data_IF_762147930778
#
_entry.id   IF_762147930778
#
_cell.length_a   1.000
_cell.length_b   1.000
_cell.length_c   1.000
_cell.angle_alpha   90.00
_cell.angle_beta   90.00
_cell.angle_gamma   90.00
#
_symmetry.space_group_name_H-M   'P 1'
#
loop_
_entity.id
_entity.type
_entity.pdbx_description
1 polymer ?
#
# COMPACT_ATOMS: atom_id res chain seq x y z
N UNK A 1 9.32 62.95 84.38
CA UNK A 1 8.68 61.60 84.10
C UNK A 1 9.28 61.18 82.64
N UNK A 2 10.12 59.94 82.95
CA UNK A 2 10.83 59.47 81.44
C UNK A 2 9.53 58.75 81.16
N UNK A 3 9.51 59.72 79.60
CA UNK A 3 8.67 58.23 78.41
C UNK A 3 9.10 57.07 78.72
N UNK A 4 9.43 55.86 79.00
CA UNK A 4 9.57 54.42 78.61
C UNK A 4 9.18 53.88 77.47
N UNK A 5 9.39 54.28 76.38
CA UNK A 5 9.16 54.11 74.94
C UNK A 5 8.84 52.35 75.41
N UNK A 6 8.37 51.18 75.39
CA UNK A 6 8.36 49.72 74.73
C UNK A 6 8.81 49.49 73.71
N UNK A 7 9.73 49.44 73.61
CA UNK A 7 10.44 48.32 72.19
C UNK A 7 9.43 47.71 71.50
N UNK A 8 8.38 47.65 70.65
CA UNK A 8 7.89 46.39 69.77
C UNK A 8 8.67 45.77 68.84
N UNK A 9 8.10 44.50 68.97
CA UNK A 9 8.35 43.78 67.34
C UNK A 9 8.13 43.96 66.36
N UNK A 10 8.93 43.56 65.14
CA UNK A 10 8.61 44.23 63.90
C UNK A 10 7.29 43.47 63.38
N UNK A 11 5.91 44.29 62.90
CA UNK A 11 4.66 43.79 62.21
C UNK A 11 3.99 44.08 61.17
N UNK A 12 4.20 43.16 60.44
CA UNK A 12 4.04 43.39 59.02
C UNK A 12 2.61 44.25 58.77
N UNK A 13 2.96 45.29 57.91
CA UNK A 13 2.10 46.12 57.23
C UNK A 13 1.23 45.80 56.13
N UNK A 14 2.07 45.33 54.78
CA UNK A 14 2.13 44.83 53.63
C UNK A 14 3.01 43.71 53.50
N UNK A 15 2.32 42.29 53.23
CA UNK A 15 2.73 41.11 53.46
C UNK A 15 3.70 40.59 52.38
N UNK A 16 4.83 39.98 52.60
CA UNK A 16 5.38 39.35 51.87
C UNK A 16 4.72 38.56 50.41
N UNK A 17 5.59 38.80 49.31
CA UNK A 17 4.84 38.29 48.05
C UNK A 17 6.36 37.33 47.03
N UNK A 18 5.75 36.43 46.40
CA UNK A 18 6.77 35.93 44.98
C UNK A 18 6.34 36.93 44.28
N UNK A 19 7.50 37.46 43.23
CA UNK A 19 7.77 37.83 42.36
C UNK A 19 8.13 37.35 41.24
N UNK A 20 8.38 37.74 39.94
CA UNK A 20 9.11 37.03 38.61
C UNK A 20 8.85 36.58 38.00
N UNK A 21 8.85 35.96 36.72
CA UNK A 21 8.47 35.00 35.96
C UNK A 21 8.33 33.82 36.39
N UNK A 22 9.20 33.63 37.22
CA UNK A 22 8.26 32.38 37.79
C UNK A 22 7.20 31.76 38.82
N UNK A 23 6.58 32.90 38.90
CA UNK A 23 4.82 32.87 39.17
C UNK A 23 4.08 32.37 38.61
N UNK A 24 4.41 32.49 37.38
CA UNK A 24 3.48 31.76 36.34
C UNK A 24 3.49 29.65 36.79
N UNK A 25 4.31 29.48 37.76
CA UNK A 25 4.66 27.68 37.97
C UNK A 25 5.52 27.36 36.87
N UNK A 26 6.13 27.58 36.06
CA UNK A 26 7.10 27.35 34.43
C UNK A 26 8.26 27.42 35.10
N UNK A 27 8.46 25.87 35.42
CA UNK A 27 10.28 25.52 35.65
C UNK A 27 11.21 26.37 34.05
N UNK A 28 12.21 26.89 35.18
CA UNK A 28 13.56 27.75 34.68
C UNK A 28 13.58 28.69 34.22
N UNK A 29 12.30 29.62 35.22
CA UNK A 29 12.02 30.74 35.75
C UNK A 29 12.66 31.34 37.25
N UNK A 30 13.07 32.15 37.53
CA UNK A 30 13.58 32.21 38.44
C UNK A 30 12.34 33.30 39.91
N UNK A 31 12.36 33.20 41.16
CA UNK A 31 11.58 33.30 41.40
C UNK A 31 12.26 34.56 42.45
N UNK A 32 11.48 35.92 43.10
CA UNK A 32 12.15 36.93 43.78
C UNK A 32 11.24 37.15 45.03
N UNK A 33 11.58 36.77 46.08
CA UNK A 33 10.98 37.40 47.79
C UNK A 33 11.26 38.45 47.65
N UNK A 34 10.24 39.16 47.61
CA UNK A 34 10.05 40.74 48.29
C UNK A 34 9.34 40.10 49.64
N UNK A 35 10.36 40.76 50.43
CA UNK A 35 9.75 40.93 52.22
C UNK A 35 8.35 42.30 52.45
N UNK A 36 8.29 42.72 51.87
CA UNK A 36 6.88 43.65 51.80
C UNK A 36 7.44 44.48 52.82
N UNK A 37 6.03 45.82 53.27
CA UNK A 37 6.82 46.50 54.38
C UNK A 37 6.58 46.37 55.87
N UNK A 38 7.12 46.64 56.48
CA UNK A 38 6.94 46.56 58.65
C UNK A 38 7.26 47.69 58.91
N UNK A 39 6.84 47.75 60.45
CA UNK A 39 6.97 48.23 60.77
C UNK A 39 7.76 48.06 61.91
N UNK A 40 8.86 49.34 62.90
CA UNK A 40 10.10 49.05 63.73
C UNK A 40 11.40 49.06 63.17
N UNK A 41 11.45 48.92 61.42
CA UNK A 41 12.91 49.26 60.91
C UNK A 41 13.49 47.32 61.10
N UNK A 42 12.77 46.69 61.13
CA UNK A 42 13.70 45.36 60.83
C UNK A 42 14.57 45.39 59.59
N UNK A 43 15.77 44.11 60.19
CA UNK A 43 16.60 43.17 59.19
C UNK A 43 15.94 42.27 58.93
N UNK A 44 15.92 41.61 57.59
CA UNK A 44 15.38 40.59 57.14
C UNK A 44 16.18 39.39 57.30
N UNK A 45 15.87 38.43 56.93
CA UNK A 45 16.70 36.92 56.94
C UNK A 45 15.30 36.28 55.85
N UNK A 46 16.00 35.11 54.91
CA UNK A 46 15.00 34.71 54.26
C UNK A 46 15.42 33.14 54.25
N UNK A 47 14.23 32.60 53.59
CA UNK A 47 14.41 31.00 53.99
C UNK A 47 13.48 30.51 52.60
N UNK A 48 14.06 29.87 51.67
CA UNK A 48 12.97 29.20 50.67
C UNK A 48 12.30 27.92 51.32
N UNK A 49 11.18 27.35 50.76
CA UNK A 49 10.78 26.10 51.56
C UNK A 49 9.95 25.34 49.72
N UNK A 50 9.96 24.02 50.18
CA UNK A 50 10.03 23.50 49.25
C UNK A 50 8.98 22.77 49.65
N UNK A 51 7.57 22.17 49.69
CA UNK A 51 6.55 21.36 49.96
C UNK A 51 6.21 22.21 51.80
N UNK A 52 6.71 23.58 52.23
CA UNK A 52 6.64 23.48 53.09
C UNK A 52 8.00 23.50 54.44
N UNK A 53 8.80 23.28 53.51
CA UNK A 53 10.11 22.95 54.21
C UNK A 53 11.45 23.44 53.85
N UNK A 54 12.01 24.17 55.08
CA UNK A 54 13.31 25.03 54.15
C UNK A 54 14.42 24.23 53.31
N UNK A 55 15.04 24.85 52.23
CA UNK A 55 16.13 24.09 51.47
C UNK A 55 17.13 24.76 52.16
N UNK A 56 18.15 23.78 52.38
CA UNK A 56 19.35 24.49 52.69
C UNK A 56 19.94 24.82 51.61
N UNK A 57 20.86 26.00 52.67
CA UNK A 57 21.82 26.83 51.24
C UNK A 57 20.71 27.85 50.69
N UNK A 58 19.22 27.46 51.09
CA UNK A 58 18.71 28.73 49.92
C UNK A 58 18.32 30.38 50.96
N UNK A 59 18.89 31.03 50.86
CA UNK A 59 18.98 32.28 51.95
C UNK A 59 18.80 33.46 51.77
N UNK A 60 18.80 33.52 49.88
CA UNK A 60 18.83 35.03 49.49
C UNK A 60 17.61 35.47 49.08
N UNK A 61 16.99 36.52 48.39
CA UNK A 61 15.94 37.29 47.78
C UNK A 61 15.61 36.25 46.37
N UNK A 62 16.66 35.60 45.96
CA UNK A 62 16.33 35.37 44.39
C UNK A 62 16.94 33.67 45.12
N UNK A 63 15.69 32.85 44.06
CA UNK A 63 15.19 31.48 44.23
C UNK A 63 15.36 30.82 42.76
N UNK A 64 16.12 29.71 42.34
CA UNK A 64 16.04 29.20 40.94
C UNK A 64 15.50 27.85 41.08
N UNK A 65 14.46 27.30 40.99
CA UNK A 65 13.75 26.61 40.53
C UNK A 65 14.68 25.16 39.60
N UNK A 66 14.69 24.02 40.01
CA UNK A 66 15.30 22.86 39.51
C UNK A 66 14.57 21.62 39.43
N UNK A 67 15.03 21.03 38.41
CA UNK A 67 14.14 19.85 38.27
C UNK A 67 13.23 18.70 39.26
N UNK A 68 14.18 19.13 40.12
CA UNK A 68 13.55 18.41 41.76
C UNK A 68 12.71 19.65 42.67
N UNK A 69 12.24 20.55 42.09
CA UNK A 69 11.42 21.34 42.16
C UNK A 69 9.67 21.04 41.30
N UNK A 70 10.35 20.39 40.20
CA UNK A 70 8.94 19.69 39.36
C UNK A 70 7.71 19.33 40.14
N UNK A 71 6.67 19.89 39.91
CA UNK A 71 5.54 19.32 40.72
C UNK A 71 5.41 19.54 42.06
N UNK A 72 6.43 20.25 42.45
CA UNK A 72 6.47 20.55 44.11
C UNK A 72 5.94 22.15 44.28
N UNK A 73 5.23 22.38 45.53
CA UNK A 73 4.97 23.97 46.29
C UNK A 73 6.35 24.66 46.50
N UNK A 74 6.66 25.82 45.88
CA UNK A 74 7.95 26.89 46.64
C UNK A 74 7.39 28.16 47.35
N UNK A 75 7.76 28.31 48.56
CA UNK A 75 7.29 29.35 49.08
C UNK A 75 8.61 30.33 49.45
N UNK A 76 8.27 31.56 49.93
CA UNK A 76 9.60 31.87 50.65
C UNK A 76 9.03 32.53 52.59
N UNK A 77 9.81 32.69 53.05
CA UNK A 77 9.71 32.95 54.46
C UNK A 77 10.67 33.87 54.98
N UNK A 78 9.89 34.98 55.11
CA UNK A 78 10.85 35.84 55.80
C UNK A 78 10.69 36.06 57.09
N UNK A 79 12.15 36.32 58.16
CA UNK A 79 11.74 36.72 59.11
C UNK A 79 12.51 37.98 59.76
N UNK A 80 11.61 39.11 60.13
CA UNK A 80 11.66 40.87 60.26
C UNK A 80 12.46 40.44 61.93
N UNK A 81 13.51 41.40 61.85
CA UNK A 81 14.26 41.02 63.29
C UNK A 81 14.97 42.29 63.78
N UNK A 82 14.50 42.89 65.34
CA UNK A 82 14.93 44.05 65.47
C UNK A 82 14.50 43.83 67.09
N UNK A 83 15.54 44.76 67.94
CA UNK A 83 16.24 44.80 69.53
C UNK A 83 15.02 44.03 69.76
N UNK A 84 13.91 44.05 69.98
CA UNK A 84 12.28 43.92 70.74
C UNK A 84 12.28 42.40 70.51
N UNK A 85 12.29 41.49 69.10
CA UNK A 85 12.15 40.37 68.87
C UNK A 85 12.38 40.36 67.48
N UNK A 86 11.55 39.14 66.84
CA UNK A 86 11.61 37.96 65.48
C UNK A 86 9.81 38.03 65.11
N UNK A 87 9.53 38.39 64.11
CA UNK A 87 8.68 37.92 63.89
C UNK A 87 8.54 37.29 62.16
N UNK A 88 7.82 36.36 62.01
CA UNK A 88 8.32 35.04 60.76
C UNK A 88 6.71 34.92 60.23
N UNK A 89 6.76 35.24 58.30
CA UNK A 89 5.72 35.19 57.92
C UNK A 89 6.31 34.47 56.26
N UNK A 90 5.07 34.38 55.89
CA UNK A 90 5.57 33.13 54.43
C UNK A 90 4.39 33.80 53.28
N UNK A 91 5.18 33.56 51.87
CA UNK A 91 3.89 34.10 50.93
C UNK A 91 3.45 32.63 50.80
N UNK A 92 2.28 33.03 49.87
CA UNK A 92 1.82 32.10 49.30
C UNK A 92 2.55 31.35 48.33
N UNK A 93 2.55 30.13 48.40
CA UNK A 93 2.82 28.86 47.70
C UNK A 93 2.49 28.83 46.05
N UNK A 94 3.71 29.11 45.24
CA UNK A 94 3.29 28.49 43.87
C UNK A 94 3.71 27.22 43.36
N UNK A 95 3.37 26.39 42.78
CA UNK A 95 3.24 25.36 42.54
C UNK A 95 3.71 25.03 41.01
N UNK A 96 4.82 24.33 40.63
CA UNK A 96 6.01 24.51 39.40
C UNK A 96 4.91 23.28 38.69
N UNK A 97 4.75 23.29 37.60
CA UNK A 97 4.61 22.23 36.68
C UNK A 97 5.53 21.32 36.31
N UNK A 98 5.16 20.30 35.81
CA UNK A 98 6.35 19.38 35.11
C UNK A 98 7.11 20.15 34.02
N UNK A 99 8.19 19.95 33.90
CA UNK A 99 9.42 20.17 32.80
C UNK A 99 8.33 19.66 31.41
N UNK A 100 7.65 20.47 30.19
CA UNK A 100 7.59 19.89 29.09
C UNK A 100 8.84 19.18 28.40
N UNK A 101 8.29 18.03 28.18
CA UNK A 101 9.57 17.14 27.25
C UNK A 101 8.69 17.63 25.63
N UNK A 102 9.72 18.35 24.83
CA UNK A 102 9.58 18.41 23.49
C UNK A 102 8.93 17.24 23.02
N UNK A 103 8.16 17.35 22.31
CA UNK A 103 7.63 15.62 21.73
C UNK A 103 8.78 15.38 20.79
N UNK A 104 8.93 14.03 20.78
CA UNK A 104 9.85 13.60 20.07
C UNK A 104 9.97 13.70 18.32
N UNK A 105 10.71 14.18 17.92
CA UNK A 105 11.06 15.01 16.34
C UNK A 105 10.11 13.83 15.43
N UNK A 106 9.43 14.09 14.64
CA UNK A 106 8.83 13.11 13.96
C UNK A 106 10.08 11.89 12.94
N UNK A 107 9.51 10.60 13.16
CA UNK A 107 10.49 10.01 12.72
C UNK A 107 9.91 9.61 11.56
N UNK A 108 11.46 9.89 10.61
CA UNK A 108 11.08 9.56 8.95
C UNK A 108 10.30 8.44 8.45
N UNK A 109 9.35 8.48 8.58
CA UNK A 109 8.65 7.07 7.86
C UNK A 109 9.07 6.34 7.04
N UNK A 110 10.25 5.41 6.94
CA UNK A 110 10.74 4.16 5.25
C UNK A 110 9.89 3.42 5.29
N UNK A 111 9.01 3.38 4.23
CA UNK A 111 7.78 2.02 3.77
C UNK A 111 7.23 2.96 2.31
N UNK A 112 6.40 1.98 1.99
CA UNK A 112 5.39 2.74 0.72
C UNK A 112 4.22 2.80 1.48
N UNK A 113 4.03 4.24 1.32
CA UNK A 113 2.49 4.72 1.78
C UNK A 113 1.34 4.77 0.55
N UNK A 114 1.76 3.86 -0.53
CA UNK A 114 1.18 3.20 -1.67
C UNK A 114 1.63 2.27 -2.19
N UNK A 115 0.82 0.97 -2.33
CA UNK A 115 1.65 0.07 -3.15
C UNK A 115 1.51 0.31 -4.65
N UNK A 116 2.69 -0.22 -5.24
CA UNK A 116 2.15 -0.23 -6.69
C UNK A 116 1.12 -0.80 -7.60
N UNK A 117 0.58 -0.79 -8.75
CA UNK A 117 -0.24 -0.83 -9.34
C UNK A 117 -0.29 -1.38 -11.01
N UNK A 118 -0.56 -2.03 -11.47
CA UNK A 118 -0.55 -2.85 -12.95
C UNK A 118 -1.58 -1.46 -13.49
N UNK A 119 -1.19 -1.14 -14.90
CA UNK A 119 -1.90 -0.54 -15.76
C UNK A 119 -1.87 -1.02 -17.19
N UNK A 120 -2.87 -0.61 -18.10
CA UNK A 120 -2.65 -1.45 -19.43
C UNK A 120 -3.60 -2.72 -19.62
N UNK A 121 -4.12 -3.35 -20.78
CA UNK A 121 -4.89 -4.14 -21.31
C UNK A 121 -4.47 -5.27 -21.16
N UNK A 122 -4.72 -6.23 -19.97
CA UNK A 122 -3.78 -7.79 -19.86
C UNK A 122 -4.23 -8.72 -20.84
N UNK A 123 -4.37 -8.18 -22.38
CA UNK A 123 -4.01 -9.26 -23.14
C UNK A 123 -3.19 -9.35 -23.86
N UNK A 124 -2.51 -10.95 -24.57
CA UNK A 124 -1.29 -11.84 -25.23
C UNK A 124 -0.86 -10.57 -25.68
N UNK A 125 0.18 -10.02 -25.94
CA UNK A 125 1.41 -9.31 -26.81
C UNK A 125 0.89 -7.54 -26.79
N UNK A 126 -0.16 -7.26 -25.89
CA UNK A 126 -0.30 -6.31 -25.15
C UNK A 126 0.97 -5.64 -23.98
N UNK A 127 1.30 -4.62 -23.77
CA UNK A 127 2.32 -4.11 -22.87
C UNK A 127 1.36 -3.38 -21.48
N UNK A 128 1.75 -4.16 -20.49
CA UNK A 128 1.40 -3.66 -19.26
C UNK A 128 2.77 -2.65 -18.52
N UNK A 129 1.93 -1.62 -17.74
CA UNK A 129 3.06 -0.54 -16.75
C UNK A 129 2.62 -0.99 -15.61
N UNK A 130 4.04 -1.00 -14.84
CA UNK A 130 4.33 -1.11 -12.87
C UNK A 130 4.59 0.53 -12.57
N UNK A 131 3.57 0.96 -11.88
CA UNK A 131 3.81 2.46 -11.20
C UNK A 131 4.88 2.60 -10.48
N UNK A 132 5.29 1.24 -9.55
CA UNK A 132 6.39 1.65 -8.29
C UNK A 132 5.75 1.77 -7.27
N UNK A 133 4.48 2.14 -6.96
CA UNK A 133 4.14 2.62 -5.99
C UNK A 133 4.16 3.95 -5.30
N UNK A 134 3.93 4.71 -4.03
CA UNK A 134 4.55 5.98 -3.31
C UNK A 134 5.56 5.38 -2.03
N UNK A 135 5.87 6.12 -2.26
CA UNK A 135 7.62 6.00 -1.54
C UNK A 135 8.05 6.76 -0.18
N UNK A 136 7.57 6.18 0.90
CA UNK A 136 7.86 7.42 1.93
C UNK A 136 10.18 7.40 2.36
N UNK A 137 10.42 8.22 2.40
CA UNK A 137 11.57 8.25 2.57
C UNK A 137 12.65 8.66 1.60
N UNK A 138 14.35 9.75 1.87
CA UNK A 138 15.19 9.72 0.22
C UNK A 138 15.82 8.35 -0.14
N UNK A 139 14.97 7.73 -1.50
CA UNK A 139 15.74 6.73 -2.09
C UNK A 139 16.09 7.04 -3.47
N UNK A 140 16.99 6.55 -4.05
CA UNK A 140 17.78 6.60 -5.38
C UNK A 140 16.77 5.89 -7.10
N UNK A 141 16.36 4.81 -6.00
CA UNK A 141 15.83 3.88 -6.99
C UNK A 141 14.66 2.82 -6.70
N UNK A 142 13.40 2.93 -7.24
CA UNK A 142 12.44 1.60 -6.81
C UNK A 142 12.73 0.71 -8.50
N UNK A 143 13.43 -0.49 -8.09
CA UNK A 143 12.92 -1.74 -8.90
C UNK A 143 11.68 -1.92 -9.03
N UNK A 144 11.69 -2.75 -10.29
CA UNK A 144 10.29 -3.46 -10.38
C UNK A 144 10.19 -4.80 -10.45
N UNK A 145 9.25 -5.81 -10.67
CA UNK A 145 9.53 -6.81 -11.10
C UNK A 145 8.38 -7.39 -11.32
N UNK A 146 8.17 -8.50 -12.62
CA UNK A 146 6.53 -8.96 -12.98
C UNK A 146 6.85 -10.29 -11.87
N UNK A 147 5.66 -10.72 -11.75
CA UNK A 147 5.68 -11.56 -11.09
C UNK A 147 4.28 -12.37 -11.71
N UNK A 148 4.74 -13.97 -11.51
CA UNK A 148 3.58 -15.02 -12.86
C UNK A 148 3.25 -15.78 -11.57
N UNK A 149 2.28 -15.85 -11.10
CA UNK A 149 1.94 -16.88 -9.69
C UNK A 149 2.36 -17.00 -8.73
N UNK A 150 3.34 -15.56 -8.39
CA UNK A 150 4.35 -15.26 -7.32
C UNK A 150 5.40 -15.48 -7.70
N UNK A 151 6.13 -16.51 -9.22
CA UNK A 151 7.56 -16.18 -9.39
C UNK A 151 7.80 -14.74 -10.01
N UNK A 152 9.19 -14.57 -10.53
CA UNK A 152 9.56 -14.14 -11.14
C UNK A 152 9.59 -14.21 -12.53
N UNK A 153 9.19 -13.34 -13.24
CA UNK A 153 9.42 -13.11 -14.97
C UNK A 153 10.41 -12.29 -15.88
N UNK A 154 9.89 -11.09 -15.37
CA UNK A 154 10.75 -10.38 -15.90
C UNK A 154 10.98 -9.21 -14.65
N UNK A 155 11.79 -8.11 -15.17
CA UNK A 155 12.01 -7.06 -14.77
C UNK A 155 11.93 -5.44 -15.21
N UNK A 156 11.71 -4.42 -15.06
CA UNK A 156 11.78 -3.02 -15.38
C UNK A 156 9.61 -2.59 -14.98
N UNK A 157 10.29 -1.94 -15.43
CA UNK A 157 8.39 -0.64 -15.74
C UNK A 157 7.46 -1.37 -16.16
N UNK A 158 7.86 -2.02 -16.94
CA UNK A 158 7.18 -2.35 -18.23
C UNK A 158 6.95 -4.24 -18.93
N UNK A 159 5.56 -4.55 -18.74
CA UNK A 159 5.78 -5.78 -19.31
C UNK A 159 5.45 -6.18 -20.21
N UNK A 160 5.96 -7.20 -21.50
CA UNK A 160 4.85 -7.56 -22.58
C UNK A 160 4.07 -8.76 -22.10
N UNK A 161 2.93 -8.97 -22.22
CA UNK A 161 1.99 -10.37 -21.88
C UNK A 161 2.29 -11.16 -22.86
N UNK A 162 3.07 -12.09 -22.27
CA UNK A 162 3.52 -13.71 -23.21
C UNK A 162 2.34 -14.27 -23.15
N UNK A 163 1.82 -15.74 -24.08
CA UNK A 163 1.02 -16.57 -23.86
C UNK A 163 0.73 -17.62 -22.68
N UNK A 164 2.61 -17.12 -22.09
CA UNK A 164 2.23 -18.77 -20.70
C UNK A 164 1.64 -17.56 -19.80
N UNK A 165 1.21 -16.46 -19.76
CA UNK A 165 0.69 -15.28 -18.61
C UNK A 165 -1.37 -16.18 -18.57
N UNK A 166 -1.57 -16.91 -19.59
CA UNK A 166 -3.02 -17.41 -20.01
C UNK A 166 -3.84 -17.89 -18.63
N UNK A 167 -4.62 -17.34 -17.96
CA UNK A 167 -4.65 -17.72 -17.56
C UNK A 167 -3.90 -18.24 -15.71
N UNK A 168 -3.35 -17.26 -15.27
CA UNK A 168 -2.19 -17.49 -14.21
C UNK A 168 -2.53 -16.56 -13.84
N UNK A 169 -2.21 -15.75 -12.06
CA UNK A 169 -1.89 -14.54 -12.03
C UNK A 169 -0.93 -13.69 -11.91
N UNK A 170 -1.13 -12.40 -12.45
CA UNK A 170 0.25 -11.21 -12.43
C UNK A 170 0.00 -10.72 -11.80
N UNK A 171 1.07 -10.06 -11.20
CA UNK A 171 1.29 -9.49 -10.00
C UNK A 171 2.56 -8.25 -10.41
N UNK A 172 2.66 -7.02 -10.22
CA UNK A 172 3.88 -6.22 -10.16
C UNK A 172 4.65 -6.27 -8.45
N UNK A 173 5.92 -6.60 -8.20
CA UNK A 173 6.57 -5.97 -7.27
C UNK A 173 6.98 -4.93 -7.51
N UNK A 174 7.33 -3.76 -6.17
CA UNK A 174 8.34 -2.56 -6.02
C UNK A 174 9.37 -3.06 -4.74
N UNK A 175 10.58 -2.46 -5.20
CA UNK A 175 11.70 -3.23 -3.94
C UNK A 175 12.23 -1.61 -3.86
N UNK A 176 12.64 -1.24 -2.97
CA UNK A 176 13.41 -0.55 -2.34
C UNK A 176 14.66 -1.49 -1.57
N UNK A 177 15.71 -0.63 -2.18
CA UNK A 177 17.20 -1.03 -0.82
C UNK A 177 17.48 0.43 -0.31
N UNK A 178 17.33 0.38 0.82
CA UNK A 178 17.98 1.63 1.74
C UNK A 178 19.79 1.02 1.83
N UNK A 179 20.87 2.30 1.59
CA UNK A 179 21.78 2.31 1.97
C UNK A 179 22.22 1.58 3.53
N UNK A 180 23.18 0.48 3.68
CA UNK A 180 22.86 -0.46 4.73
C UNK A 180 21.99 -1.51 4.64
N UNK A 181 21.41 -2.10 3.54
CA UNK A 181 20.81 -3.21 3.09
C UNK A 181 19.62 -3.41 3.52
N UNK A 182 19.00 -2.59 4.47
CA UNK A 182 17.36 -2.56 4.24
C UNK A 182 16.35 -2.19 3.13
N UNK A 183 15.77 -3.68 3.07
CA UNK A 183 14.68 -4.26 1.94
C UNK A 183 13.47 -3.80 2.32
N UNK A 184 12.64 -3.01 1.58
CA UNK A 184 11.46 -3.37 1.74
C UNK A 184 10.69 -3.60 0.28
N UNK A 185 9.34 -4.02 0.22
CA UNK A 185 9.08 -5.09 -0.72
C UNK A 185 7.78 -4.42 -0.67
N UNK A 186 6.97 -3.97 -1.78
CA UNK A 186 5.24 -3.97 -1.90
C UNK A 186 5.35 -4.53 -3.11
N UNK A 187 3.68 -5.36 -3.34
CA UNK A 187 2.74 -5.77 -4.43
C UNK A 187 1.96 -4.74 -4.80
N UNK A 188 1.42 -5.22 -5.94
CA UNK A 188 0.22 -4.69 -6.53
C UNK A 188 -0.51 -5.74 -6.06
N UNK A 189 -2.14 -5.42 -6.46
CA UNK A 189 -3.35 -6.16 -6.25
C UNK A 189 -2.78 -7.48 -7.30
N UNK A 190 -3.55 -8.23 -7.37
CA UNK A 190 -2.97 -9.67 -8.20
C UNK A 190 -4.14 -9.25 -9.05
N UNK A 191 -3.40 -9.46 -10.61
CA UNK A 191 -4.53 -9.41 -11.57
C UNK A 191 -4.62 -10.54 -12.76
N UNK A 192 -5.54 -11.31 -12.78
CA UNK A 192 -6.24 -12.06 -13.52
C UNK A 192 -5.14 -11.92 -15.08
N UNK A 193 -4.38 -12.81 -15.16
CA UNK A 193 -3.79 -12.86 -16.91
C UNK A 193 -4.77 -12.97 -17.80
N UNK A 194 -4.21 -13.18 -18.90
CA UNK A 194 -5.38 -13.42 -20.49
C UNK A 194 -6.27 -14.65 -19.95
N UNK A 195 -7.48 -14.99 -20.56
CA UNK A 195 -7.83 -15.90 -20.62
C UNK A 195 -6.93 -17.07 -21.27
N UNK A 196 -7.66 -18.31 -21.32
CA UNK A 196 -6.80 -19.20 -21.30
C UNK A 196 -7.94 -20.34 -21.93
N UNK A 197 -8.20 -20.63 -23.06
CA UNK A 197 -9.40 -21.96 -23.50
C UNK A 197 -8.76 -23.02 -23.89
N UNK A 198 -9.29 -24.15 -23.58
CA UNK A 198 -8.80 -25.21 -24.13
C UNK A 198 -10.30 -26.15 -24.76
N UNK A 199 -10.19 -26.78 -25.72
CA UNK A 199 -11.04 -28.27 -26.52
C UNK A 199 -11.04 -29.39 -25.83
N UNK A 200 -12.24 -29.62 -25.52
CA UNK A 200 -12.62 -30.75 -24.60
C UNK A 200 -12.96 -31.88 -25.56
N UNK A 201 -13.58 -31.60 -26.85
CA UNK A 201 -13.68 -32.26 -27.58
C UNK A 201 -13.12 -33.09 -28.27
N UNK A 202 -12.59 -34.04 -28.29
CA UNK A 202 -12.17 -34.83 -29.63
C UNK A 202 -12.81 -35.38 -30.87
N UNK A 203 -13.82 -35.87 -31.01
CA UNK A 203 -15.09 -36.34 -31.56
C UNK A 203 -15.85 -36.03 -31.58
N UNK A 204 -16.81 -35.51 -32.97
CA UNK A 204 -18.46 -34.94 -32.96
C UNK A 204 -19.10 -35.20 -33.69
N UNK A 205 -20.08 -36.25 -34.28
CA UNK A 205 -20.80 -36.19 -35.02
C UNK A 205 -21.70 -34.76 -35.28
N UNK A 206 -21.60 -34.67 -36.42
CA UNK A 206 -22.87 -33.29 -36.91
C UNK A 206 -24.33 -33.53 -37.20
N UNK A 207 -24.87 -33.05 -36.48
CA UNK A 207 -26.36 -33.10 -36.74
C UNK A 207 -26.97 -31.42 -37.72
N UNK A 208 -27.60 -31.81 -38.35
CA UNK A 208 -27.91 -30.66 -39.30
C UNK A 208 -27.00 -29.35 -39.68
N UNK A 209 -25.81 -30.23 -39.96
CA UNK A 209 -24.59 -29.24 -40.98
C UNK A 209 -23.99 -28.56 -39.39
N UNK A 210 -24.34 -28.84 -38.19
CA UNK A 210 -23.46 -28.11 -36.92
C UNK A 210 -22.71 -29.56 -36.31
N UNK A 211 -21.63 -29.02 -35.98
CA UNK A 211 -20.58 -29.92 -34.98
C UNK A 211 -21.03 -29.27 -33.73
N UNK A 212 -21.77 -29.57 -32.23
CA UNK A 212 -20.72 -29.04 -30.96
C UNK A 212 -19.73 -29.59 -30.62
N UNK A 213 -19.17 -28.48 -29.96
CA UNK A 213 -17.85 -28.45 -29.66
C UNK A 213 -17.51 -28.00 -27.95
N UNK A 214 -17.17 -28.78 -26.78
CA UNK A 214 -17.29 -28.40 -25.49
C UNK A 214 -15.90 -27.87 -25.41
N UNK A 215 -15.99 -26.37 -24.88
CA UNK A 215 -14.63 -26.00 -24.49
C UNK A 215 -14.41 -25.83 -23.15
N UNK A 216 -13.35 -25.30 -22.23
CA UNK A 216 -12.95 -24.80 -20.88
C UNK A 216 -12.40 -23.92 -20.79
N UNK A 217 -12.85 -22.49 -20.33
CA UNK A 217 -12.18 -21.18 -20.06
C UNK A 217 -11.69 -21.25 -19.09
N UNK A 218 -10.20 -20.31 -18.37
CA UNK A 218 -9.63 -20.30 -17.60
C UNK A 218 -9.76 -18.80 -17.72
N UNK A 219 -10.21 -17.87 -17.07
CA UNK A 219 -10.49 -16.49 -16.70
C UNK A 219 -11.29 -15.99 -15.74
N UNK A 220 -11.16 -14.75 -15.10
CA UNK A 220 -11.56 -14.66 -13.78
C UNK A 220 -13.38 -14.06 -13.98
N UNK A 221 -13.74 -14.22 -15.43
CA UNK A 221 -15.54 -13.80 -15.45
C UNK A 221 -15.62 -14.63 -16.10
N UNK A 222 -15.44 -14.86 -17.73
CA UNK A 222 -15.69 -15.04 -18.81
C UNK A 222 -15.04 -14.75 -19.91
N UNK A 223 -14.74 -15.69 -21.11
CA UNK A 223 -14.22 -15.47 -22.49
C UNK A 223 -15.40 -15.31 -23.72
N UNK A 224 -14.88 -14.43 -24.47
CA UNK A 224 -15.82 -14.53 -25.82
C UNK A 224 -14.58 -15.75 -26.46
N UNK A 225 -15.63 -16.30 -27.02
CA UNK A 225 -14.70 -17.40 -28.06
C UNK A 225 -14.85 -17.36 -29.08
N UNK A 226 -14.16 -17.38 -30.27
CA UNK A 226 -14.65 -17.92 -31.95
C UNK A 226 -13.83 -19.19 -32.30
N UNK A 227 -14.48 -19.98 -33.19
CA UNK A 227 -13.76 -20.89 -33.76
C UNK A 227 -13.89 -20.76 -35.13
N UNK A 228 -12.36 -21.25 -35.78
CA UNK A 228 -12.47 -21.81 -37.54
C UNK A 228 -11.49 -23.11 -37.89
N UNK A 229 -12.66 -23.64 -38.42
CA UNK A 229 -11.54 -24.74 -38.67
C UNK A 229 -11.47 -24.75 -40.61
N UNK A 230 -10.33 -25.74 -40.51
CA UNK A 230 -9.76 -25.82 -41.96
C UNK A 230 -9.30 -27.27 -41.69
N UNK A 231 -9.52 -28.01 -43.09
CA UNK A 231 -9.07 -29.59 -43.35
C UNK A 231 -7.56 -29.37 -42.58
N UNK A 232 -7.20 -30.51 -41.68
CA UNK A 232 -6.24 -30.73 -41.06
C UNK A 232 -5.03 -31.42 -42.03
N UNK A 233 -3.65 -31.22 -41.74
CA UNK A 233 -2.62 -31.59 -42.78
C UNK A 233 -2.73 -33.26 -42.60
N UNK A 234 -3.38 -34.19 -43.26
CA UNK A 234 -3.01 -35.18 -42.67
C UNK A 234 -2.15 -35.90 -43.32
N UNK A 235 -1.20 -36.52 -42.51
CA UNK A 235 0.60 -36.85 -42.91
C UNK A 235 0.06 -37.88 -43.92
N UNK A 236 -0.70 -38.02 -44.58
CA UNK A 236 -0.72 -39.02 -45.56
C UNK A 236 -1.81 -38.13 -46.58
N UNK A 237 -1.36 -38.31 -47.86
CA UNK A 237 -2.68 -37.22 -48.67
C UNK A 237 -3.02 -36.25 -49.21
N UNK A 238 -2.29 -35.34 -49.57
CA UNK A 238 -2.91 -34.58 -50.27
C UNK A 238 -3.50 -34.98 -51.29
N UNK A 239 -5.23 -34.44 -50.60
CA UNK A 239 -5.92 -34.71 -51.94
C UNK A 239 -6.19 -33.31 -52.64
N UNK A 240 -5.44 -33.47 -53.43
CA UNK A 240 -5.38 -32.04 -54.69
C UNK A 240 -7.06 -32.66 -55.29
N UNK A 241 -7.36 -31.44 -54.55
CA UNK A 241 -8.96 -30.73 -55.63
C UNK A 241 -8.37 -30.25 -56.51
N UNK A 242 -8.56 -31.15 -57.17
CA UNK A 242 -8.49 -30.93 -58.95
C UNK A 242 -9.68 -29.53 -59.36
N UNK A 243 -8.63 -28.61 -59.35
CA UNK A 243 -9.35 -27.25 -59.57
C UNK A 243 -9.16 -27.38 -60.96
N UNK A 244 -9.08 -27.24 -62.01
CA UNK A 244 -9.33 -27.10 -63.09
C UNK A 244 -9.16 -25.22 -63.50
N UNK A 245 -7.65 -24.70 -63.13
CA UNK A 245 -7.37 -23.28 -63.32
C UNK A 245 -6.31 -22.89 -63.37
N UNK A 246 -5.70 -22.67 -64.93
CA UNK A 246 -4.81 -22.59 -65.48
C UNK A 246 -4.50 -20.84 -64.66
N UNK A 247 -3.67 -20.57 -63.68
CA UNK A 247 -3.47 -19.64 -63.33
C UNK A 247 -1.62 -20.21 -62.72
N UNK A 248 -0.51 -19.27 -63.64
CA UNK A 248 0.43 -19.53 -63.29
C UNK A 248 0.72 -18.25 -62.25
N UNK A 249 0.30 -18.35 -60.84
CA UNK A 249 0.87 -17.69 -59.76
C UNK A 249 1.63 -18.17 -58.49
N UNK A 250 2.46 -17.40 -58.19
CA UNK A 250 3.07 -18.12 -56.66
C UNK A 250 2.22 -17.88 -55.53
N UNK A 251 0.58 -17.73 -55.41
CA UNK A 251 -0.06 -17.50 -54.37
C UNK A 251 0.00 -19.02 -53.33
N UNK A 252 0.57 -18.57 -51.74
CA UNK A 252 0.19 -19.48 -50.87
C UNK A 252 -0.88 -19.97 -51.03
N UNK A 253 -1.23 -21.25 -50.78
CA UNK A 253 -2.38 -21.82 -50.94
C UNK A 253 -2.92 -21.30 -49.72
N UNK A 254 -4.47 -20.69 -49.80
CA UNK A 254 -5.48 -20.31 -48.73
C UNK A 254 -5.38 -21.57 -48.22
N UNK A 255 -5.84 -22.32 -47.40
CA UNK A 255 -6.55 -23.22 -46.63
C UNK A 255 -8.11 -22.89 -46.41
N UNK A 256 -8.80 -23.54 -47.29
CA UNK A 256 -9.98 -23.29 -47.34
C UNK A 256 -10.98 -23.37 -45.94
N UNK A 257 -11.46 -22.67 -45.35
CA UNK A 257 -12.35 -22.86 -43.91
C UNK A 257 -13.65 -24.02 -44.39
N UNK A 258 -13.39 -24.72 -43.75
CA UNK A 258 -14.39 -26.00 -43.67
C UNK A 258 -15.57 -25.71 -42.75
N UNK A 259 -15.41 -25.00 -41.31
CA UNK A 259 -16.44 -24.63 -40.39
C UNK A 259 -15.70 -23.32 -39.73
N UNK A 260 -17.01 -22.49 -39.04
CA UNK A 260 -16.62 -21.28 -37.96
C UNK A 260 -17.94 -21.54 -37.16
N UNK A 261 -17.74 -21.08 -35.64
CA UNK A 261 -18.72 -20.45 -35.18
C UNK A 261 -18.29 -19.04 -34.56
N UNK A 262 -19.70 -18.53 -34.72
CA UNK A 262 -20.02 -17.08 -34.00
C UNK A 262 -19.34 -17.51 -32.51
N UNK A 263 -19.14 -15.83 -32.23
CA UNK A 263 -18.31 -15.54 -31.10
C UNK A 263 -19.28 -16.06 -29.75
N UNK A 264 -18.88 -17.25 -28.82
CA UNK A 264 -19.68 -17.53 -27.25
C UNK A 264 -19.20 -17.06 -26.16
N UNK A 265 -19.95 -16.29 -25.07
CA UNK A 265 -19.62 -16.54 -23.88
C UNK A 265 -19.49 -18.03 -23.17
N UNK A 266 -18.75 -17.74 -22.67
CA UNK A 266 -18.03 -19.43 -21.85
C UNK A 266 -17.81 -18.67 -20.70
N UNK A 267 -18.43 -19.22 -19.12
CA UNK A 267 -18.04 -18.36 -18.11
C UNK A 267 -16.31 -19.01 -17.75
N UNK A 268 -16.17 -18.54 -16.92
CA UNK A 268 -14.56 -18.69 -16.12
C UNK A 268 -14.85 -20.10 -15.18
N UNK A 269 -14.07 -21.01 -15.03
CA UNK A 269 -13.83 -22.15 -14.75
C UNK A 269 -14.77 -23.17 -15.03
N UNK A 270 -16.16 -23.10 -16.15
CA UNK A 270 -17.17 -23.75 -16.27
C UNK A 270 -16.81 -24.39 -17.69
N UNK A 271 -17.09 -25.64 -18.53
CA UNK A 271 -17.50 -25.81 -19.70
C UNK A 271 -18.60 -25.38 -20.34
N UNK A 272 -18.50 -24.57 -21.26
CA UNK A 272 -19.61 -24.26 -22.60
C UNK A 272 -19.11 -24.81 -23.80
N UNK A 273 -20.43 -24.81 -24.74
CA UNK A 273 -20.88 -25.53 -25.80
C UNK A 273 -20.69 -24.23 -27.52
N UNK A 274 -19.00 -24.49 -27.95
CA UNK A 274 -19.51 -23.99 -29.48
C UNK A 274 -19.91 -24.70 -30.29
N UNK A 275 -20.89 -23.79 -31.16
CA UNK A 275 -21.79 -24.21 -32.26
C UNK A 275 -20.75 -23.87 -33.77
N UNK A 276 -20.01 -24.81 -34.12
CA UNK A 276 -19.30 -25.08 -34.86
C UNK A 276 -19.83 -25.51 -36.49
N UNK A 277 -20.59 -24.42 -36.87
CA UNK A 277 -21.71 -24.69 -38.04
C UNK A 277 -20.50 -24.52 -39.74
N UNK A 278 -20.58 -26.00 -40.40
CA UNK A 278 -20.18 -26.24 -41.26
C UNK A 278 -20.28 -25.54 -42.55
N UNK A 279 -19.39 -24.87 -43.08
CA UNK A 279 -19.39 -24.34 -44.86
C UNK A 279 -20.19 -25.19 -45.97
N UNK A 280 -20.14 -25.08 -46.94
CA UNK A 280 -20.62 -25.92 -48.17
C UNK A 280 -19.69 -26.50 -48.34
N UNK A 281 -18.33 -25.85 -48.67
CA UNK A 281 -17.58 -26.60 -48.44
C UNK A 281 -16.87 -27.88 -47.64
N UNK A 282 -16.90 -27.29 -45.96
CA UNK A 282 -17.21 -28.73 -45.19
C UNK A 282 -17.87 -29.38 -45.33
N UNK A 283 -19.56 -29.31 -45.57
CA UNK A 283 -20.68 -30.16 -45.87
C UNK A 283 -20.27 -31.02 -47.10
N UNK A 284 -18.91 -30.28 -47.84
CA UNK A 284 -19.03 -31.40 -48.85
C UNK A 284 -17.79 -32.44 -48.54
N UNK A 285 -16.74 -31.81 -47.86
CA UNK A 285 -15.61 -32.37 -47.59
C UNK A 285 -15.95 -33.66 -46.81
N UNK A 286 -16.92 -33.38 -45.67
CA UNK A 286 -17.59 -34.52 -44.67
C UNK A 286 -18.08 -35.60 -45.89
N UNK A 287 -18.85 -34.87 -46.88
CA UNK A 287 -19.92 -35.82 -47.62
C UNK A 287 -18.69 -37.28 -48.42
N UNK A 288 -17.46 -36.55 -49.07
CA UNK A 288 -16.98 -36.96 -49.59
C UNK A 288 -15.74 -37.90 -48.76
N UNK A 289 -15.50 -37.97 -47.48
CA UNK A 289 -15.12 -38.02 -46.46
C UNK A 289 -15.94 -39.83 -46.06
N UNK A 290 -17.41 -40.01 -46.23
CA UNK A 290 -17.87 -41.07 -45.90
C UNK A 290 -17.63 -41.59 -44.48
N UNK A 291 -17.40 -42.72 -44.25
CA UNK A 291 -17.57 -43.30 -42.96
C UNK A 291 -16.20 -43.11 -42.09
N UNK A 292 -14.88 -42.73 -42.96
CA UNK A 292 -13.45 -41.84 -42.82
C UNK A 292 -13.86 -41.10 -41.50
N UNK A 293 -15.35 -40.02 -41.72
CA UNK A 293 -14.84 -39.02 -41.18
C UNK A 293 -13.79 -37.66 -41.63
N UNK A 294 -14.38 -36.67 -41.06
CA UNK A 294 -13.12 -35.75 -41.66
C UNK A 294 -12.23 -35.05 -40.32
N UNK A 295 -11.03 -34.81 -40.35
CA UNK A 295 -10.39 -34.56 -39.31
C UNK A 295 -9.72 -32.89 -39.82
N UNK A 296 -10.49 -32.02 -38.54
CA UNK A 296 -10.55 -30.59 -38.76
C UNK A 296 -9.61 -30.39 -37.76
N UNK A 297 -8.39 -28.90 -38.18
CA UNK A 297 -7.93 -28.15 -37.59
C UNK A 297 -8.50 -27.23 -37.32
N UNK A 298 -8.93 -27.60 -35.81
CA UNK A 298 -9.58 -26.02 -35.32
C UNK A 298 -8.76 -25.22 -34.37
N UNK A 299 -8.90 -23.79 -35.00
CA UNK A 299 -8.35 -22.62 -34.11
C UNK A 299 -9.24 -22.00 -33.43
N UNK A 300 -8.63 -22.42 -32.19
CA UNK A 300 -9.99 -21.90 -31.09
C UNK A 300 -9.13 -20.49 -30.78
N UNK A 301 -10.20 -19.05 -30.93
CA UNK A 301 -9.17 -17.46 -30.53
C UNK A 301 -10.29 -17.01 -29.48
N UNK A 302 -9.77 -17.04 -28.01
CA UNK A 302 -10.21 -16.15 -27.12
C UNK A 302 -10.36 -14.61 -27.44
N UNK A 303 -11.16 -14.28 -26.93
CA UNK A 303 -10.87 -12.25 -26.80
C UNK A 303 -9.54 -12.15 -26.29
N UNK A 304 -8.62 -11.16 -26.42
CA UNK A 304 -8.03 -11.11 -25.83
C UNK A 304 -6.44 -12.46 -25.08
N UNK A 305 -6.58 -13.49 -25.34
CA UNK A 305 -6.02 -14.68 -25.55
C UNK A 305 -5.22 -14.95 -26.23
N UNK A 306 -4.49 -15.79 -26.47
CA UNK A 306 -3.65 -16.85 -26.92
C UNK A 306 -4.32 -17.47 -28.44
N UNK A 307 -4.02 -17.93 -29.66
CA UNK A 307 -4.88 -18.97 -30.37
C UNK A 307 -4.56 -20.24 -29.99
N UNK A 308 -5.30 -21.33 -30.15
CA UNK A 308 -4.78 -22.77 -29.72
C UNK A 308 -5.87 -23.39 -30.67
N UNK A 309 -4.54 -24.00 -31.69
CA UNK A 309 -4.28 -24.94 -32.86
C UNK A 309 -4.96 -26.20 -32.33
N UNK A 310 -5.85 -26.83 -32.31
CA UNK A 310 -6.13 -28.35 -31.90
C UNK A 310 -6.63 -29.09 -33.43
N UNK A 311 -6.97 -30.54 -33.13
CA UNK A 311 -7.44 -31.19 -34.03
C UNK A 311 -8.67 -32.02 -33.60
N UNK A 312 -9.69 -31.78 -34.43
CA UNK A 312 -11.03 -32.71 -34.27
C UNK A 312 -11.46 -33.51 -35.13
N UNK A 313 -11.98 -34.89 -34.93
CA UNK A 313 -12.39 -35.84 -35.62
C UNK A 313 -14.28 -35.42 -36.04
N UNK A 314 -14.50 -35.16 -36.82
CA UNK A 314 -15.78 -34.92 -36.91
C UNK A 314 -16.63 -36.01 -38.45
N UNK A 315 -17.92 -36.77 -37.98
CA UNK A 315 -18.60 -37.50 -38.32
C UNK A 315 -20.05 -37.13 -38.72
N UNK A 316 -20.91 -37.84 -40.07
CA UNK A 316 -21.67 -37.33 -40.04
C UNK A 316 -22.66 -38.05 -39.06
#
# INVERSE_FOLDING_TARGET
MTITYERLKPSVDVAPSLQGPGVSGILGNHLVCDPGTWSELPTFAFAWLRDGQPIAGQTGTRFDPSDADANRQIACEVTASNVAGSTIVRTPAVRFGSRAVAPPAPQEQFGFSAPPSIAGKVAVGSTLTCSGGVFQGAVAQIDRAWLRDGAQIASGATYRVAAADAGRALQCSATVVRPGGLRVVAHSPVVAGPPRVTLLTRSVTVSKGVAPLDVFCVAATSCRVTATATAAASGRSSARTRSRSRSRGRGRARRAVLARASAVRVDGGAPGTLKLALTAAGRAALRAAGRRGLSLAVTLAPQDGANVVTTVSVRR
#
